data_IF_585708222479
#
_entry.id   IF_585708222479
#
_cell.length_a   1.000
_cell.length_b   1.000
_cell.length_c   1.000
_cell.angle_alpha   90.00
_cell.angle_beta   90.00
_cell.angle_gamma   90.00
#
_symmetry.space_group_name_H-M   'P 1'
#
loop_
_entity.id
_entity.type
_entity.pdbx_description
1 polymer ?
#
# COMPACT_ATOMS: atom_id res chain seq x y z
N UNK A 1 2.84 5.33 15.31
CA UNK A 1 1.22 4.40 15.55
C UNK A 1 2.05 3.09 14.14
N UNK A 2 1.45 1.85 14.15
CA UNK A 2 1.74 0.58 13.22
C UNK A 2 0.96 1.21 11.78
N UNK A 3 1.58 1.10 10.83
CA UNK A 3 1.22 1.76 9.53
C UNK A 3 0.14 0.27 8.82
N UNK A 4 0.44 -0.74 9.28
CA UNK A 4 -0.66 -2.03 9.36
C UNK A 4 -1.73 -1.62 9.78
N UNK A 5 -2.14 -1.26 11.47
CA UNK A 5 -3.02 -0.70 12.09
C UNK A 5 -4.02 0.62 11.07
N UNK A 6 -3.35 1.70 11.17
CA UNK A 6 -3.36 2.66 10.34
C UNK A 6 -4.58 2.40 8.50
N UNK A 7 -3.55 1.74 8.34
CA UNK A 7 -4.14 1.13 6.68
C UNK A 7 -5.57 0.51 6.96
N UNK A 8 -5.53 -0.69 8.03
CA UNK A 8 -6.76 -1.47 8.69
C UNK A 8 -7.79 -0.33 8.48
N UNK A 9 -7.47 0.71 9.74
CA UNK A 9 -8.81 1.80 10.06
C UNK A 9 -8.90 2.03 9.22
N UNK A 10 -8.00 2.97 7.94
CA UNK A 10 -8.48 3.14 6.73
C UNK A 10 -9.56 2.57 5.78
N UNK A 11 -9.73 1.22 5.95
CA UNK A 11 -10.34 0.22 5.51
C UNK A 11 -9.09 0.32 3.80
N UNK A 12 -8.14 0.21 4.15
CA UNK A 12 -6.98 0.57 2.85
C UNK A 12 -6.77 -0.80 2.42
N UNK A 13 -6.69 -2.09 3.64
CA UNK A 13 -6.52 -3.29 3.26
C UNK A 13 -6.86 -3.91 2.89
N UNK A 14 -7.42 -4.55 1.83
CA UNK A 14 -8.13 -5.80 1.29
C UNK A 14 -7.58 -7.45 1.32
N UNK A 15 -6.40 -7.44 1.25
CA UNK A 15 -5.87 -8.72 1.61
C UNK A 15 -4.76 -8.81 2.03
N UNK A 16 -3.82 -9.58 2.84
CA UNK A 16 -2.61 -9.68 2.88
C UNK A 16 -1.99 -11.24 3.11
N UNK A 17 -0.37 -11.41 2.95
CA UNK A 17 -0.18 -12.62 2.90
C UNK A 17 0.58 -12.70 4.59
N UNK A 18 0.13 -13.69 5.26
CA UNK A 18 0.16 -13.94 6.67
C UNK A 18 1.92 -13.58 6.52
N UNK A 19 2.31 -13.22 7.52
CA UNK A 19 3.49 -12.61 8.24
C UNK A 19 4.01 -11.39 8.12
N UNK A 20 3.52 -10.74 6.74
CA UNK A 20 4.26 -9.28 6.30
C UNK A 20 3.56 -8.37 7.04
N UNK A 21 2.62 -8.06 8.23
CA UNK A 21 2.29 -7.09 9.00
C UNK A 21 3.39 -7.01 10.16
N UNK A 22 3.80 -7.99 9.92
CA UNK A 22 5.14 -8.14 11.27
C UNK A 22 6.61 -8.11 10.35
N UNK A 23 6.65 -8.14 9.50
CA UNK A 23 7.92 -7.86 8.76
C UNK A 23 7.95 -6.28 8.76
N UNK A 24 6.79 -5.67 7.40
CA UNK A 24 6.78 -4.19 7.81
C UNK A 24 6.44 -3.24 9.06
N UNK A 25 6.38 -4.19 9.64
CA UNK A 25 6.20 -3.23 11.56
C UNK A 25 8.00 -3.15 12.22
N UNK A 26 8.75 -4.30 12.14
CA UNK A 26 9.98 -4.59 12.51
C UNK A 26 11.23 -4.23 11.40
N UNK A 27 10.98 -3.93 10.04
CA UNK A 27 11.74 -3.97 9.05
C UNK A 27 11.99 -2.56 8.14
N UNK A 28 12.79 -2.13 7.85
CA UNK A 28 12.72 -1.44 6.76
C UNK A 28 12.49 -2.10 5.25
N UNK A 29 11.35 -2.17 5.00
CA UNK A 29 11.47 -2.95 3.92
C UNK A 29 11.20 -1.99 2.40
N UNK A 30 12.08 -2.54 1.21
CA UNK A 30 11.44 -1.55 0.51
C UNK A 30 10.56 -2.51 -0.73
N UNK A 31 9.37 -1.45 -1.01
CA UNK A 31 8.04 -1.85 -1.41
C UNK A 31 7.89 -1.34 -2.93
N UNK A 32 6.55 -1.86 -3.54
CA UNK A 32 6.61 -0.71 -4.68
C UNK A 32 5.32 -1.03 -5.07
N UNK A 33 4.81 -0.64 -6.56
CA UNK A 33 3.51 -0.99 -7.16
C UNK A 33 3.82 -0.96 -8.65
N UNK A 34 2.82 -1.45 -9.49
CA UNK A 34 2.40 -1.46 -11.00
C UNK A 34 1.73 -0.45 -11.22
N UNK A 35 2.26 -0.07 -12.33
CA UNK A 35 1.70 0.81 -13.12
C UNK A 35 1.33 0.54 -14.84
N UNK A 36 0.56 0.38 -15.18
CA UNK A 36 -0.03 -0.06 -16.71
C UNK A 36 0.19 0.94 -17.48
N UNK A 37 0.66 1.25 -18.54
CA UNK A 37 0.60 2.42 -19.49
C UNK A 37 -0.56 2.30 -20.03
N UNK A 38 -1.74 1.95 -19.88
CA UNK A 38 -3.30 2.19 -20.48
C UNK A 38 -3.69 3.54 -20.94
N UNK A 39 -3.58 4.59 -20.11
CA UNK A 39 -3.86 6.21 -21.01
C UNK A 39 -2.44 6.71 -20.84
N UNK A 40 -2.84 7.75 -20.81
CA UNK A 40 -2.02 9.30 -21.16
C UNK A 40 -1.74 9.92 -19.74
N UNK A 41 -2.96 9.20 -18.83
CA UNK A 41 -2.65 9.86 -17.43
C UNK A 41 -3.07 8.74 -16.31
N UNK A 42 -2.62 9.16 -15.15
CA UNK A 42 -3.48 8.44 -14.07
C UNK A 42 -4.43 8.71 -13.94
N UNK A 43 -5.49 8.50 -13.07
CA UNK A 43 -6.83 8.70 -12.57
C UNK A 43 -7.11 8.53 -11.44
N UNK A 44 -8.23 8.83 -10.57
CA UNK A 44 -9.00 8.49 -9.29
C UNK A 44 -8.52 6.93 -8.68
N UNK A 45 -8.72 6.41 -9.66
CA UNK A 45 -8.51 4.61 -8.89
C UNK A 45 -7.28 3.99 -8.93
N UNK A 46 -6.56 5.04 -9.43
CA UNK A 46 -4.75 4.99 -9.02
C UNK A 46 -4.00 5.12 -7.99
N UNK A 47 -5.08 6.69 -6.87
CA UNK A 47 -4.74 7.06 -5.72
C UNK A 47 -4.31 6.29 -4.58
N UNK A 48 -5.09 5.61 -4.41
CA UNK A 48 -4.96 4.59 -3.33
C UNK A 48 -3.92 3.46 -2.81
N UNK A 49 -3.63 2.85 -4.01
CA UNK A 49 -2.04 2.55 -4.09
C UNK A 49 -0.81 3.60 -3.90
N UNK A 50 -1.10 4.70 -4.93
CA UNK A 50 -0.33 5.85 -4.58
C UNK A 50 0.18 6.33 -3.05
N UNK A 51 -1.37 6.43 -2.59
CA UNK A 51 -1.17 6.81 -1.24
C UNK A 51 -0.29 5.85 0.18
N UNK A 52 -0.34 4.72 -0.51
CA UNK A 52 0.11 3.56 0.30
C UNK A 52 1.40 3.64 0.22
N UNK A 53 1.85 3.90 -0.76
CA UNK A 53 3.55 4.45 -1.07
C UNK A 53 4.22 5.84 -0.28
N UNK A 54 3.63 6.37 -0.03
CA UNK A 54 3.88 7.07 0.30
C UNK A 54 4.27 7.67 1.86
N UNK A 55 2.98 6.81 2.82
CA UNK A 55 2.78 6.88 3.75
C UNK A 55 4.38 6.07 4.49
#
# INVERSE_FOLDING_TARGET
>A
MDIIEELRWRGAIFDSTPGVGGMLGNEKTTVYVGFDPTARSLHVGNMVPIMGLVR
#
